data_IF_670652538520
#
_entry.id   IF_670652538520
#
_cell.length_a   1.000
_cell.length_b   1.000
_cell.length_c   1.000
_cell.angle_alpha   90.00
_cell.angle_beta   90.00
_cell.angle_gamma   90.00
#
_symmetry.space_group_name_H-M   'P 1'
#
loop_
_entity.id
_entity.type
_entity.pdbx_description
1 polymer ?
#
# COMPACT_ATOMS: atom_id res chain seq x y z
N UNK A 1 -15.94 -10.03 -10.80
CA UNK A 1 -15.41 -11.12 -11.19
C UNK A 1 -14.30 -10.63 -12.57
N UNK A 2 -13.03 -11.07 -12.41
CA UNK A 2 -11.93 -10.88 -13.42
C UNK A 2 -12.13 -11.46 -14.85
N UNK A 3 -11.45 -11.18 -16.35
CA UNK A 3 -11.40 -12.10 -16.85
C UNK A 3 -10.72 -13.33 -17.14
N UNK A 4 -10.93 -14.05 -17.47
CA UNK A 4 -9.91 -15.51 -17.55
C UNK A 4 -8.81 -14.90 -18.22
N UNK A 5 -8.85 -14.45 -19.04
CA UNK A 5 -7.19 -13.96 -19.75
C UNK A 5 -6.33 -13.47 -19.08
N UNK A 6 -7.03 -12.99 -17.56
CA UNK A 6 -5.96 -11.72 -16.60
C UNK A 6 -6.01 -12.61 -15.67
N UNK A 7 -6.84 -13.56 -15.30
CA UNK A 7 -6.69 -14.48 -13.83
C UNK A 7 -5.40 -15.27 -13.91
N UNK A 8 -5.12 -16.10 -13.06
CA UNK A 8 -3.86 -16.81 -12.67
C UNK A 8 -4.39 -17.77 -11.68
N UNK A 9 -3.19 -18.79 -11.76
CA UNK A 9 -3.42 -20.54 -10.71
C UNK A 9 -3.13 -20.21 -9.50
N UNK A 10 -4.18 -19.93 -8.61
CA UNK A 10 -3.49 -19.97 -7.20
C UNK A 10 -3.66 -22.09 -7.26
N UNK A 11 -2.81 -22.30 -6.52
CA UNK A 11 -2.64 -24.20 -6.40
C UNK A 11 -2.41 -24.50 -4.96
N UNK A 12 -2.92 -25.33 -4.29
CA UNK A 12 -2.41 -25.28 -2.93
C UNK A 12 -2.66 -27.50 -3.04
N UNK A 13 -1.78 -27.91 -2.74
CA UNK A 13 -1.66 -29.62 -2.55
C UNK A 13 -2.36 -29.56 -1.39
N UNK A 14 -2.86 -30.73 -0.81
CA UNK A 14 -2.76 -31.05 0.48
C UNK A 14 -3.65 -32.56 0.51
N UNK A 15 -3.40 -33.33 1.45
CA UNK A 15 -4.03 -34.79 1.72
C UNK A 15 -3.40 -35.64 0.44
N UNK A 16 -2.65 -35.12 -0.40
CA UNK A 16 -2.01 -35.66 -1.52
C UNK A 16 -2.95 -35.48 -2.95
N UNK A 17 -3.52 -34.63 -2.77
CA UNK A 17 -4.75 -34.14 -3.51
C UNK A 17 -4.25 -32.05 -4.27
N UNK A 18 -4.29 -32.50 -5.51
CA UNK A 18 -4.11 -30.80 -5.52
C UNK A 18 -5.74 -29.69 -6.05
N UNK A 19 -5.64 -28.53 -5.80
CA UNK A 19 -6.64 -27.79 -5.68
C UNK A 19 -6.24 -26.73 -6.40
N UNK A 20 -7.04 -26.01 -7.32
CA UNK A 20 -6.55 -24.86 -8.10
C UNK A 20 -7.76 -24.34 -8.43
N UNK A 21 -7.03 -22.41 -8.07
CA UNK A 21 -8.52 -21.69 -8.18
C UNK A 21 -7.97 -20.67 -9.41
N UNK A 22 -8.90 -19.88 -10.17
CA UNK A 22 -8.18 -18.78 -11.13
C UNK A 22 -8.53 -17.72 -10.39
N UNK A 23 -7.55 -16.41 -10.26
CA UNK A 23 -7.85 -15.39 -8.94
C UNK A 23 -6.86 -14.41 -9.72
N UNK A 24 -7.35 -13.25 -9.14
CA UNK A 24 -6.85 -12.30 -9.79
C UNK A 24 -5.76 -11.90 -9.06
N UNK A 25 -4.53 -12.08 -9.24
CA UNK A 25 -2.95 -11.73 -8.74
C UNK A 25 -2.71 -10.48 -7.56
N UNK A 26 -3.50 -9.22 -8.06
CA UNK A 26 -3.62 -8.27 -7.04
C UNK A 26 -4.23 -8.34 -5.63
N UNK A 27 -5.51 -8.42 -6.14
CA UNK A 27 -6.81 -8.83 -4.97
C UNK A 27 -6.09 -10.28 -4.65
N UNK A 28 -5.81 -11.37 -5.24
CA UNK A 28 -5.06 -12.44 -4.21
C UNK A 28 -3.92 -11.76 -2.96
N UNK A 29 -3.20 -11.35 -3.83
CA UNK A 29 -1.96 -10.54 -2.57
C UNK A 29 -2.33 -9.97 -1.45
N UNK A 30 -3.29 -8.84 -1.88
CA UNK A 30 -4.22 -7.77 -0.86
C UNK A 30 -4.99 -8.96 0.14
N UNK A 31 -6.02 -9.88 0.11
CA UNK A 31 -6.00 -10.62 0.55
C UNK A 31 -5.28 -11.52 1.61
N UNK A 32 -4.11 -11.90 0.93
CA UNK A 32 -3.09 -12.48 1.93
C UNK A 32 -2.37 -11.60 3.10
N UNK A 33 -2.55 -10.45 2.43
CA UNK A 33 -2.17 -9.44 3.83
C UNK A 33 -3.21 -8.97 4.71
N UNK A 34 -4.39 -9.00 4.38
CA UNK A 34 -5.07 -9.05 5.73
C UNK A 34 -6.15 -8.01 5.03
N UNK A 35 -6.48 -7.90 3.72
CA UNK A 35 -7.82 -6.82 3.29
C UNK A 35 -8.59 -8.05 2.94
N UNK A 36 -9.73 -7.89 3.80
CA UNK A 36 -11.23 -8.06 4.27
C UNK A 36 -11.97 -8.21 2.67
N UNK A 37 -11.69 -8.71 1.63
CA UNK A 37 -12.52 -8.84 -0.08
C UNK A 37 -12.88 -9.82 -0.03
N UNK A 38 -14.06 -9.21 -0.78
CA UNK A 38 -15.15 -10.53 -1.43
C UNK A 38 -14.59 -11.30 -2.73
N UNK A 39 -14.64 -13.01 -1.75
CA UNK A 39 -14.35 -14.12 -3.16
C UNK A 39 -14.99 -13.64 -4.34
N UNK A 40 -15.66 -12.93 -4.96
CA UNK A 40 -16.35 -13.30 -6.17
C UNK A 40 -15.69 -12.22 -6.64
N UNK A 41 -15.03 -11.07 -6.31
CA UNK A 41 -14.48 -10.16 -6.54
C UNK A 41 -13.07 -10.44 -6.82
N UNK A 42 -12.62 -11.27 -6.00
CA UNK A 42 -11.07 -12.46 -6.31
C UNK A 42 -10.87 -13.21 -6.93
N UNK A 43 -11.68 -14.14 -7.55
CA UNK A 43 -12.05 -15.78 -8.46
C UNK A 43 -12.23 -15.15 -9.47
N UNK A 44 -11.96 -15.53 -10.69
CA UNK A 44 -12.55 -15.32 -11.77
C UNK A 44 -13.70 -16.52 -12.20
N UNK A 45 -13.57 -17.33 -11.67
CA UNK A 45 -14.43 -18.60 -11.35
C UNK A 45 -15.29 -19.12 -10.26
N UNK A 46 -16.17 -19.49 -9.89
CA UNK A 46 -16.69 -20.03 -8.87
C UNK A 46 -16.72 -21.35 -8.74
N UNK A 47 -15.35 -22.17 -8.84
CA UNK A 47 -15.27 -23.33 -8.82
C UNK A 47 -13.43 -23.71 -8.51
N UNK A 48 -13.84 -24.74 -7.62
CA UNK A 48 -12.22 -25.58 -7.44
C UNK A 48 -12.17 -26.76 -8.75
N UNK A 49 -10.90 -26.54 -9.26
CA UNK A 49 -10.47 -27.21 -10.28
C UNK A 49 -9.02 -27.87 -9.56
N UNK A 50 -9.27 -29.88 -10.20
CA UNK A 50 -8.09 -30.25 -10.31
C UNK A 50 -7.18 -29.64 -11.06
N UNK A 51 -7.37 -29.60 -12.24
CA UNK A 51 -6.50 -28.70 -13.48
C UNK A 51 -7.43 -27.90 -13.72
N UNK A 52 -6.97 -26.58 -13.84
CA UNK A 52 -7.68 -25.23 -13.96
C UNK A 52 -7.35 -25.26 -15.64
N UNK A 53 -6.20 -25.44 -16.26
CA UNK A 53 -6.19 -25.37 -17.53
C UNK A 53 -6.65 -26.05 -18.50
N UNK A 54 -7.31 -27.19 -18.01
CA UNK A 54 -8.16 -28.43 -19.02
C UNK A 54 -9.93 -28.10 -18.41
N UNK A 55 -10.43 -27.36 -17.21
CA UNK A 55 -11.24 -27.23 -16.84
C UNK A 55 -12.11 -28.39 -15.97
N UNK A 56 -11.01 -29.29 -15.81
CA UNK A 56 -11.37 -30.30 -15.05
C UNK A 56 -11.61 -29.85 -13.49
N UNK A 57 -12.97 -29.42 -12.68
CA UNK A 57 -13.39 -29.25 -11.93
C UNK A 57 -12.83 -30.26 -10.48
N UNK A 58 -12.53 -30.53 -9.39
CA UNK A 58 -12.43 -31.44 -8.33
C UNK A 58 -13.94 -31.81 -7.95
N UNK A 59 -13.82 -32.81 -7.82
CA UNK A 59 -15.03 -33.59 -7.12
C UNK A 59 -15.16 -32.85 -5.70
N UNK A 60 -16.57 -33.08 -5.23
CA UNK A 60 -17.19 -32.60 -3.80
C UNK A 60 -16.45 -33.08 -2.69
N UNK A 61 -16.39 -34.46 -3.39
CA UNK A 61 -15.83 -35.33 -2.07
C UNK A 61 -14.56 -35.66 -1.13
N UNK A 62 -13.50 -35.01 -2.83
CA UNK A 62 -12.43 -34.80 -2.45
C UNK A 62 -11.77 -33.18 -1.99
N UNK A 63 -12.73 -32.02 -1.88
CA UNK A 63 -13.11 -31.10 -1.49
C UNK A 63 -13.49 -31.30 0.14
N UNK A 64 -14.68 -31.90 0.17
CA UNK A 64 -14.58 -32.68 2.04
C UNK A 64 -14.01 -33.20 2.64
N UNK A 65 -13.21 -34.20 1.65
CA UNK A 65 -12.15 -34.92 2.59
C UNK A 65 -10.46 -33.75 2.74
N UNK A 66 -10.54 -32.65 1.65
CA UNK A 66 -9.07 -32.36 2.36
C UNK A 66 -9.35 -30.92 3.24
N UNK A 67 -10.64 -30.11 2.90
CA UNK A 67 -10.80 -28.66 3.87
C UNK A 67 -11.96 -28.81 5.24
N UNK A 68 -12.66 -30.09 5.03
CA UNK A 68 -13.70 -30.49 5.92
C UNK A 68 -14.76 -30.08 5.72
N UNK A 69 -15.13 -29.28 4.64
CA UNK A 69 -16.80 -28.27 4.29
C UNK A 69 -16.61 -28.38 3.21
N UNK A 70 -17.78 -27.83 2.44
CA UNK A 70 -18.31 -27.94 0.79
C UNK A 70 -18.51 -26.55 0.66
N UNK A 71 -18.35 -25.20 1.84
CA UNK A 71 -18.33 -23.76 1.56
C UNK A 71 -17.49 -23.29 0.60
N UNK A 72 -17.65 -23.16 -0.83
CA UNK A 72 -16.22 -22.73 -1.83
C UNK A 72 -15.95 -21.43 -1.13
N UNK A 73 -16.61 -20.69 -0.34
CA UNK A 73 -15.75 -19.24 -0.24
C UNK A 73 -14.69 -19.58 1.43
N UNK A 74 -15.00 -20.45 1.85
CA UNK A 74 -13.93 -20.96 3.12
C UNK A 74 -12.83 -21.55 2.19
N UNK A 75 -13.10 -22.67 1.97
CA UNK A 75 -12.48 -23.33 0.53
C UNK A 75 -11.20 -22.38 -0.56
N UNK A 76 -11.93 -21.37 -1.21
CA UNK A 76 -11.11 -20.39 -1.96
C UNK A 76 -10.41 -19.61 -0.81
N UNK A 77 -10.66 -19.16 -0.11
CA UNK A 77 -9.93 -18.51 1.41
C UNK A 77 -8.68 -19.10 1.53
N UNK A 78 -9.13 -20.51 2.00
CA UNK A 78 -8.17 -21.37 2.39
C UNK A 78 -6.95 -21.37 1.21
N UNK A 79 -7.27 -21.52 0.05
CA UNK A 79 -6.05 -21.94 -1.19
C UNK A 79 -5.52 -20.48 -1.24
N UNK A 80 -6.23 -19.17 -1.35
CA UNK A 80 -5.55 -18.37 -1.78
C UNK A 80 -4.62 -18.00 -0.68
N UNK A 81 -4.36 -18.20 0.85
CA UNK A 81 -4.10 -17.83 1.72
C UNK A 81 -2.46 -18.83 1.79
N UNK A 82 -3.11 -20.15 1.99
CA UNK A 82 -2.21 -20.76 1.74
C UNK A 82 -1.25 -21.76 0.41
N UNK A 83 -1.87 -21.70 -0.87
CA UNK A 83 -1.77 -22.10 -1.78
C UNK A 83 -0.38 -21.17 -2.53
N UNK A 84 0.25 -21.46 -3.65
CA UNK A 84 1.29 -21.20 -3.94
C UNK A 84 0.34 -20.01 -5.40
N UNK A 85 0.62 -19.20 -5.75
CA UNK A 85 0.09 -18.48 -7.08
C UNK A 85 1.54 -18.29 -8.24
N UNK A 86 0.57 -18.64 -9.13
CA UNK A 86 2.00 -19.11 -10.00
C UNK A 86 1.41 -17.63 -11.34
N UNK A 87 2.54 -16.78 -11.27
CA UNK A 87 2.46 -15.36 -11.95
C UNK A 87 3.33 -15.87 -13.38
N UNK A 88 2.65 -15.51 -14.67
CA UNK A 88 3.65 -15.10 -15.56
C UNK A 88 4.80 -14.63 -15.64
N UNK A 89 5.42 -14.63 -16.45
CA UNK A 89 6.31 -13.74 -16.42
C UNK A 89 6.50 -11.84 -16.29
N UNK A 90 5.32 -11.39 -17.39
CA UNK A 90 5.35 -10.49 -17.43
C UNK A 90 4.01 -10.01 -16.52
N UNK A 91 3.45 -10.95 -15.88
CA UNK A 91 2.54 -10.13 -14.60
C UNK A 91 3.68 -10.01 -13.51
N UNK A 92 4.62 -11.18 -13.29
CA UNK A 92 5.74 -11.08 -12.24
C UNK A 92 6.46 -9.34 -12.78
N UNK A 93 6.53 -9.23 -13.85
CA UNK A 93 7.36 -8.10 -13.97
C UNK A 93 6.87 -6.94 -13.72
N UNK A 94 5.36 -6.92 -13.72
CA UNK A 94 4.44 -5.66 -13.69
C UNK A 94 4.04 -5.38 -12.20
N UNK A 95 4.30 -6.51 -10.82
CA UNK A 95 3.86 -6.47 -9.87
C UNK A 95 5.18 -6.02 -9.24
N UNK A 96 6.04 -6.51 -9.60
CA UNK A 96 7.74 -6.04 -8.94
C UNK A 96 8.00 -4.73 -9.24
N UNK A 97 7.77 -4.14 -10.43
CA UNK A 97 7.33 -2.95 -10.84
C UNK A 97 6.82 -1.63 -9.98
N UNK A 98 5.42 -2.62 -9.68
CA UNK A 98 4.77 -1.80 -9.02
C UNK A 98 5.21 -1.25 -7.61
N UNK A 99 5.41 -2.77 -6.50
CA UNK A 99 6.61 -3.01 -5.76
C UNK A 99 6.94 -1.90 -5.53
N UNK A 100 8.26 -1.67 -6.38
CA UNK A 100 9.53 -0.56 -6.47
C UNK A 100 9.41 0.53 -6.29
N UNK A 101 7.77 0.84 -7.40
CA UNK A 101 7.43 2.37 -6.93
C UNK A 101 6.70 2.76 -5.47
N UNK A 102 6.35 1.58 -5.24
CA UNK A 102 5.33 2.20 -3.76
C UNK A 102 6.81 2.46 -2.82
N UNK A 103 7.78 1.52 -2.77
CA UNK A 103 9.24 1.34 -1.73
C UNK A 103 9.46 2.72 -2.14
N UNK A 104 9.92 3.22 -3.22
CA UNK A 104 10.25 4.46 -3.35
C UNK A 104 9.69 5.52 -3.10
N UNK A 105 8.11 5.47 -3.50
CA UNK A 105 6.96 6.53 -2.79
C UNK A 105 7.29 6.66 -1.64
N UNK A 106 7.13 5.24 -0.39
CA UNK A 106 6.94 5.73 0.75
C UNK A 106 8.72 5.91 1.48
N UNK A 107 9.16 5.62 1.30
CA UNK A 107 10.99 6.81 1.34
C UNK A 107 11.11 7.67 1.62
N UNK A 108 10.59 8.23 -0.39
CA UNK A 108 10.46 9.92 -0.27
C UNK A 108 9.64 10.84 0.36
N UNK A 109 8.56 9.48 0.92
CA UNK A 109 7.32 10.41 1.93
C UNK A 109 8.00 10.15 3.39
N UNK A 110 8.49 9.86 3.68
CA UNK A 110 8.67 9.27 5.09
C UNK A 110 10.40 9.83 5.42
N UNK A 111 11.21 9.85 4.45
CA UNK A 111 12.79 9.88 4.79
C UNK A 111 13.13 11.55 5.04
N UNK A 112 14.20 11.84 5.68
CA UNK A 112 15.39 12.70 5.78
C UNK A 112 16.31 12.52 5.62
N UNK A 113 17.20 13.80 5.13
CA UNK A 113 18.23 13.47 5.41
C UNK A 113 19.04 13.73 6.70
N UNK A 114 19.13 13.53 7.53
CA UNK A 114 19.65 13.23 9.30
C UNK A 114 20.44 14.88 9.23
N UNK A 115 21.62 14.92 8.33
CA UNK A 115 22.34 16.18 8.67
C UNK A 115 21.86 17.59 8.20
N UNK A 116 20.99 17.58 7.18
CA UNK A 116 20.23 18.68 6.67
C UNK A 116 18.65 19.22 7.29
N UNK A 117 18.10 17.94 7.71
CA UNK A 117 16.40 17.55 7.70
C UNK A 117 15.55 17.95 6.79
N UNK A 118 16.13 17.87 5.52
CA UNK A 118 15.48 18.00 4.27
C UNK A 118 14.92 16.42 3.90
N UNK A 119 13.80 16.74 3.32
CA UNK A 119 13.69 15.28 2.38
C UNK A 119 15.00 14.85 1.18
N UNK A 120 14.83 13.69 1.04
CA UNK A 120 15.60 13.57 -0.34
C UNK A 120 14.91 13.30 -1.82
N UNK A 121 14.87 14.02 -2.70
CA UNK A 121 14.28 14.04 -3.98
C UNK A 121 14.32 12.62 -4.26
N UNK A 122 13.11 11.78 -4.76
CA UNK A 122 12.79 11.22 -5.47
C UNK A 122 13.73 10.34 -6.46
N UNK A 123 14.55 11.25 -7.24
CA UNK A 123 15.48 10.49 -8.07
C UNK A 123 16.65 10.16 -7.29
N UNK A 124 17.44 10.80 -6.55
CA UNK A 124 18.18 10.61 -5.74
C UNK A 124 17.72 9.08 -4.80
N UNK A 125 16.63 8.85 -4.20
CA UNK A 125 16.43 7.50 -3.86
C UNK A 125 16.58 6.65 -4.73
N UNK A 126 15.80 6.62 -5.70
CA UNK A 126 16.39 5.90 -7.33
C UNK A 126 17.49 5.95 -7.56
N UNK A 127 18.43 6.66 -7.94
CA UNK A 127 19.77 6.36 -7.89
C UNK A 127 20.16 5.35 -7.09
N UNK A 128 20.28 5.63 -5.60
CA UNK A 128 20.60 4.67 -4.96
C UNK A 128 19.86 3.74 -4.75
N UNK A 129 18.78 3.25 -4.51
CA UNK A 129 17.95 1.72 -5.16
C UNK A 129 18.82 1.11 -6.17
N UNK A 130 19.20 1.58 -7.58
CA UNK A 130 19.79 0.85 -8.69
C UNK A 130 21.24 0.52 -7.99
N UNK A 131 21.75 1.16 -7.65
CA UNK A 131 23.08 1.18 -6.47
C UNK A 131 23.33 -0.18 -5.83
N UNK A 132 22.29 -0.80 -5.06
CA UNK A 132 21.59 -1.49 -4.39
C UNK A 132 21.48 -2.70 -4.88
N UNK A 133 21.61 -4.32 -4.70
CA UNK A 133 20.46 -5.62 -5.36
C UNK A 133 19.50 -5.55 -4.46
N UNK A 134 18.30 -5.27 -4.92
CA UNK A 134 16.86 -5.28 -4.05
C UNK A 134 16.54 -6.50 -4.58
N UNK A 135 15.89 -7.60 -3.82
CA UNK A 135 14.41 -8.48 -4.59
C UNK A 135 13.59 -7.99 -3.98
N UNK A 136 12.49 -7.23 -5.05
CA UNK A 136 11.48 -6.68 -4.84
C UNK A 136 10.06 -8.03 -5.20
N UNK A 137 10.42 -8.82 -4.21
CA UNK A 137 9.28 -10.34 -4.34
C UNK A 137 7.69 -9.57 -4.22
N UNK A 138 6.91 -9.71 -5.32
CA UNK A 138 5.96 -9.43 -5.53
C UNK A 138 4.97 -9.73 -4.52
N UNK A 139 4.98 -10.63 -3.72
CA UNK A 139 4.04 -11.29 -2.57
C UNK A 139 4.64 -11.11 -1.13
N UNK A 140 6.02 -10.11 -0.91
CA UNK A 140 6.11 -9.27 0.38
C UNK A 140 5.54 -7.82 0.45
N UNK A 141 5.12 -7.58 1.84
CA UNK A 141 4.21 -6.53 2.13
C UNK A 141 5.19 -5.20 1.67
N UNK A 142 4.65 -4.03 1.34
CA UNK A 142 5.45 -3.03 1.09
C UNK A 142 6.50 -2.66 2.46
N UNK A 143 6.01 -2.96 3.54
CA UNK A 143 6.53 -2.75 4.73
C UNK A 143 7.92 -3.72 5.07
N UNK A 144 7.74 -4.66 4.48
CA UNK A 144 9.13 -5.69 4.88
C UNK A 144 9.80 -5.09 3.14
N UNK A 145 9.57 -4.88 2.29
CA UNK A 145 10.17 -4.56 1.10
C UNK A 145 11.09 -3.13 1.55
N UNK A 146 10.25 -2.01 1.99
CA UNK A 146 10.80 -0.75 2.55
C UNK A 146 12.31 -1.04 4.03
N UNK A 147 12.28 -2.12 4.35
CA UNK A 147 12.90 -2.48 5.68
C UNK A 147 14.04 -2.80 5.03
N UNK A 148 13.91 -4.03 4.18
CA UNK A 148 15.03 -4.18 3.57
C UNK A 148 15.72 -3.08 2.52
N UNK A 149 14.82 -2.34 1.94
CA UNK A 149 15.40 -1.45 1.02
C UNK A 149 16.58 -0.53 2.02
N UNK A 150 15.32 0.48 3.20
CA UNK A 150 16.08 0.91 4.07
C UNK A 150 17.14 0.30 4.15
N UNK A 151 17.73 -0.69 4.98
CA UNK A 151 18.46 -1.58 4.86
C UNK A 151 19.83 -1.20 4.10
N UNK A 152 19.62 -1.41 3.04
CA UNK A 152 20.41 -1.57 1.96
C UNK A 152 20.64 -0.18 1.40
N UNK A 153 20.13 0.79 1.77
CA UNK A 153 20.30 2.06 1.42
C UNK A 153 21.28 3.06 2.49
N UNK A 154 21.54 2.66 3.61
CA UNK A 154 21.62 3.08 4.80
C UNK A 154 23.39 3.03 4.46
N UNK A 155 24.34 2.12 4.01
CA UNK A 155 25.65 2.75 3.71
C UNK A 155 26.01 3.89 2.47
N UNK A 156 24.84 3.91 1.52
CA UNK A 156 25.30 4.65 0.39
C UNK A 156 24.29 6.52 0.62
N UNK A 157 23.44 6.16 1.01
CA UNK A 157 22.10 7.23 1.58
C UNK A 157 21.98 7.36 2.82
N UNK A 158 22.16 8.62 3.52
CA UNK A 158 22.15 8.77 5.04
C UNK A 158 20.60 8.81 5.12
N UNK A 159 19.45 7.94 6.01
CA UNK A 159 18.53 8.01 6.05
C UNK A 159 17.55 8.27 7.20
N UNK A 160 16.70 8.98 7.62
CA UNK A 160 15.89 8.99 8.79
C UNK A 160 14.31 9.55 8.49
N UNK A 161 13.65 8.20 9.44
CA UNK A 161 12.44 8.41 9.05
C UNK A 161 11.97 9.41 10.47
N UNK A 162 11.22 10.47 9.67
CA UNK A 162 10.94 11.59 11.07
C UNK A 162 9.14 12.17 10.54
N UNK A 163 8.65 12.23 11.66
CA UNK A 163 7.35 12.89 11.71
C UNK A 163 8.04 14.28 11.87
N UNK A 164 6.81 15.81 11.26
CA UNK A 164 7.03 17.15 11.46
C UNK A 164 5.70 17.50 11.89
N UNK A 165 5.57 18.15 13.27
CA UNK A 165 4.82 18.44 13.84
C UNK A 165 4.61 20.14 13.25
N UNK A 166 3.40 20.48 12.92
CA UNK A 166 3.39 21.97 12.28
C UNK A 166 1.86 22.62 12.91
N UNK A 167 2.37 24.28 13.41
CA UNK A 167 1.05 24.95 13.44
C UNK A 167 0.29 25.29 12.52
N UNK A 168 -0.84 25.74 12.12
CA UNK A 168 -1.32 25.79 10.90
C UNK A 168 -2.47 27.43 11.76
N UNK A 169 -2.53 28.58 11.48
CA UNK A 169 -3.38 29.43 11.79
C UNK A 169 -4.02 30.04 10.34
N UNK A 170 -5.36 30.24 9.75
CA UNK A 170 -5.91 30.07 8.53
C UNK A 170 -7.02 31.28 8.90
N UNK A 171 -6.89 32.66 8.40
CA UNK A 171 -7.94 33.62 8.78
C UNK A 171 -9.39 33.10 8.09
N UNK A 172 -10.05 33.93 8.31
CA UNK A 172 -11.75 33.41 8.50
C UNK A 172 -12.58 33.12 7.19
N UNK A 173 -12.05 33.87 6.34
CA UNK A 173 -12.22 34.07 5.22
C UNK A 173 -11.89 32.49 4.30
N UNK A 174 -10.89 31.97 4.55
CA UNK A 174 -10.66 30.86 4.39
C UNK A 174 -10.63 29.56 5.38
N UNK A 175 -10.89 29.76 6.64
CA UNK A 175 -10.60 28.79 7.69
C UNK A 175 -11.60 27.63 7.38
N UNK A 176 -12.38 27.93 6.70
CA UNK A 176 -13.41 25.94 6.33
C UNK A 176 -12.98 25.47 5.15
N UNK A 177 -12.50 26.23 4.19
CA UNK A 177 -12.04 25.48 2.95
C UNK A 177 -10.39 24.65 2.97
N UNK A 178 -9.40 25.69 4.18
CA UNK A 178 -8.76 25.22 4.93
C UNK A 178 -9.06 23.97 5.40
N UNK A 179 -10.24 23.75 6.14
CA UNK A 179 -10.15 22.81 7.57
C UNK A 179 -11.01 21.41 6.31
N UNK A 180 -11.20 21.37 5.66
CA UNK A 180 -11.88 20.76 4.62
C UNK A 180 -10.94 20.20 3.85
N UNK A 181 -10.09 20.76 3.05
CA UNK A 181 -8.45 20.16 2.45
C UNK A 181 -7.52 19.44 3.38
N UNK A 182 -7.36 20.01 4.31
CA UNK A 182 -6.19 19.26 5.76
C UNK A 182 -6.91 18.19 5.71
N UNK A 183 -8.22 18.35 6.81
CA UNK A 183 -8.61 16.89 7.33
C UNK A 183 -8.62 16.09 6.02
N UNK A 184 -9.12 16.22 4.96
CA UNK A 184 -9.16 15.39 3.87
C UNK A 184 -7.96 14.94 3.16
N UNK A 185 -6.74 15.10 4.20
CA UNK A 185 -5.48 14.98 3.72
C UNK A 185 -4.79 13.45 4.60
N UNK A 186 -4.88 12.41 3.29
CA UNK A 186 -4.65 11.15 4.15
C UNK A 186 -2.78 11.07 4.70
N UNK A 187 -2.23 11.82 4.44
CA UNK A 187 -0.93 11.99 4.94
C UNK A 187 -0.74 13.05 6.67
N UNK A 188 -2.17 13.52 6.71
CA UNK A 188 -2.02 14.52 8.13
C UNK A 188 -3.15 14.31 9.09
N UNK A 189 -2.49 13.74 10.11
CA UNK A 189 -2.64 13.95 11.55
C UNK A 189 -3.35 15.12 12.43
N UNK A 190 -3.97 15.06 12.64
CA UNK A 190 -5.02 16.39 13.30
C UNK A 190 -4.43 16.22 14.69
N UNK A 191 -3.56 17.14 15.62
CA UNK A 191 -3.28 16.83 17.11
C UNK A 191 -4.26 17.56 18.08
N UNK A 192 -4.08 18.66 17.30
CA UNK A 192 -5.39 20.12 17.76
C UNK A 192 -5.81 20.81 17.07
N UNK A 193 -7.32 20.96 16.70
CA UNK A 193 -8.41 21.82 16.22
C UNK A 193 -9.04 23.14 17.29
N UNK A 194 -8.62 24.09 16.90
CA UNK A 194 -9.88 25.36 17.52
C UNK A 194 -10.19 26.27 16.36
N UNK A 195 -11.40 26.59 16.54
CA UNK A 195 -11.70 27.38 15.92
C UNK A 195 -12.10 29.08 16.61
N UNK A 196 -11.56 30.13 16.40
CA UNK A 196 -11.24 31.49 17.12
C UNK A 196 -12.82 32.34 17.14
N UNK A 197 -12.39 33.23 18.34
CA UNK A 197 -13.33 34.00 18.45
C UNK A 197 -13.87 35.07 16.83
N UNK A 198 -12.55 34.83 16.54
CA UNK A 198 -12.43 36.11 15.15
C UNK A 198 -12.71 35.25 13.85
N UNK A 199 -13.32 34.37 14.16
CA UNK A 199 -13.77 33.36 13.14
C UNK A 199 -12.87 32.59 12.26
N UNK A 200 -10.70 33.02 12.61
CA UNK A 200 -10.18 32.32 12.28
C UNK A 200 -9.56 30.87 12.40
N UNK A 201 -8.83 30.25 12.14
CA UNK A 201 -9.13 28.43 12.42
C UNK A 201 -7.50 28.00 12.94
N UNK A 202 -7.23 27.49 13.87
CA UNK A 202 -5.84 27.32 14.23
C UNK A 202 -5.66 25.94 14.45
N UNK A 203 -4.47 25.06 13.88
CA UNK A 203 -4.49 23.53 14.15
C UNK A 203 -3.21 23.25 14.39
N UNK A 204 -2.93 22.18 14.96
CA UNK A 204 -1.36 21.53 14.79
C UNK A 204 -1.62 19.88 14.53
N UNK A 205 -0.79 19.79 13.87
CA UNK A 205 -0.87 18.56 12.36
C UNK A 205 0.39 18.04 12.82
N UNK A 206 0.62 16.75 12.65
CA UNK A 206 1.75 15.76 12.43
C UNK A 206 1.38 15.10 11.18
N UNK A 207 2.97 15.43 10.49
CA UNK A 207 2.80 14.53 9.30
C UNK A 207 4.28 14.11 9.27
N UNK A 208 4.24 12.90 7.53
CA UNK A 208 5.70 12.68 7.67
C UNK A 208 6.54 13.93 7.37
N UNK A 209 8.04 13.50 7.33
CA UNK A 209 8.36 14.90 6.89
C UNK A 209 9.35 15.53 5.58
N UNK A 210 8.91 14.17 5.27
CA UNK A 210 8.86 14.61 3.42
C UNK A 210 8.00 14.49 2.38
N UNK A 211 6.46 15.05 3.65
CA UNK A 211 5.65 15.98 2.55
C UNK A 211 5.37 17.09 3.48
N UNK A 212 6.45 17.85 3.80
CA UNK A 212 6.59 19.24 4.69
C UNK A 212 6.16 20.01 2.74
N UNK A 213 6.77 20.12 2.21
CA UNK A 213 6.51 20.58 1.01
C UNK A 213 4.88 20.58 -0.07
N UNK A 214 4.60 19.58 0.40
CA UNK A 214 2.94 19.29 -0.58
C UNK A 214 2.20 19.51 0.62
N UNK A 215 2.70 19.64 1.94
CA UNK A 215 1.41 20.31 3.21
C UNK A 215 1.41 21.99 2.39
N UNK A 216 2.83 22.83 2.62
CA UNK A 216 2.85 24.08 2.40
C UNK A 216 2.36 24.63 1.59
N UNK A 217 2.26 23.82 0.31
CA UNK A 217 1.46 23.95 -1.15
C UNK A 217 -0.11 23.95 -0.68
N UNK A 218 -0.09 22.89 -0.18
CA UNK A 218 -1.81 22.46 0.15
C UNK A 218 -2.36 23.87 1.40
N UNK A 219 -1.95 24.39 2.07
CA UNK A 219 -2.24 25.64 3.16
C UNK A 219 -2.31 26.10 2.46
N UNK A 220 -1.31 26.95 1.47
CA UNK A 220 -1.66 28.14 0.36
C UNK A 220 -1.98 28.14 -0.11
N UNK A 221 -2.82 26.89 -0.74
CA UNK A 221 -3.82 26.84 -1.90
C UNK A 221 -4.89 27.10 -1.11
N UNK A 222 -5.00 26.59 -0.09
CA UNK A 222 -6.09 26.74 0.62
C UNK A 222 -7.02 28.37 1.08
N UNK A 223 -5.21 28.62 1.83
CA UNK A 223 -5.57 30.08 1.86
C UNK A 223 -5.40 31.19 0.87
N UNK A 224 -5.05 30.68 -0.39
CA UNK A 224 -4.35 31.81 -1.33
C UNK A 224 -3.08 32.71 -0.54
N UNK A 225 -2.43 31.54 0.01
CA UNK A 225 -0.64 32.84 0.29
C UNK A 225 -0.81 33.50 2.14
N UNK A 226 -1.94 33.48 2.53
CA UNK A 226 -2.55 34.05 3.60
C UNK A 226 -2.82 32.92 4.68
N UNK A 227 -1.95 32.12 4.88
CA UNK A 227 -1.78 30.56 5.78
C UNK A 227 -0.58 31.23 6.80
N UNK A 228 -0.29 31.52 7.74
CA UNK A 228 0.75 31.39 8.96
C UNK A 228 1.06 30.02 9.06
N UNK A 229 2.34 29.50 8.86
CA UNK A 229 2.80 28.20 9.06
C UNK A 229 4.15 28.40 9.92
N UNK A 230 4.23 27.28 10.76
CA UNK A 230 5.29 27.10 11.71
C UNK A 230 5.39 25.50 12.41
N UNK A 231 6.60 25.20 11.95
CA UNK A 231 7.02 23.93 12.51
C UNK A 231 7.60 24.19 13.93
N UNK A 232 6.96 23.13 14.45
CA UNK A 232 7.14 22.98 16.00
C UNK A 232 8.25 21.78 16.20
N UNK A 233 9.03 22.16 16.86
CA UNK A 233 10.02 21.02 17.68
C UNK A 233 9.36 20.11 18.15
#
# INVERSE_FOLDING_TARGET
MISLDDAVTARLETHGLKFELLVDPELADKMRHGEDLDIEDVVAAMYVYENASRGEKSPDEDLQKAFKTADFTEIAKHIILKGEIHLTTEQRRHLTEEKRRRVIAFIARNAVNPQTGLPHPVMRIEMALDQVRINYDPFKSVDELVKEAVKALRPILPIRFEERRIAAKFPMDFAAKAYAAISGAAYVTMDKNEWQNDGSWICVVTIPAGMQEEFFNLANAAAKGDAQLKILE
#
